data_IF_557855403205
#
_entry.id   IF_557855403205
#
_cell.length_a   1.000
_cell.length_b   1.000
_cell.length_c   1.000
_cell.angle_alpha   90.00
_cell.angle_beta   90.00
_cell.angle_gamma   90.00
#
_symmetry.space_group_name_H-M   'P 1'
#
loop_
_entity.id
_entity.type
_entity.pdbx_description
1 polymer ?
#
# COMPACT_ATOMS: atom_id res chain seq x y z
N UNK A 1 20.44 9.65 -10.43
CA UNK A 1 21.61 8.99 -9.30
C UNK A 1 20.68 8.72 -8.35
N UNK A 2 21.02 8.03 -7.38
CA UNK A 2 20.53 7.53 -6.44
C UNK A 2 21.40 7.62 -4.42
N UNK A 3 20.79 8.73 -4.25
CA UNK A 3 21.73 8.81 -2.67
C UNK A 3 21.24 8.49 -1.20
N UNK A 4 21.65 7.77 -0.78
CA UNK A 4 20.96 7.70 0.87
C UNK A 4 21.65 8.58 1.72
N UNK A 5 20.99 9.51 2.97
CA UNK A 5 21.78 9.85 3.59
C UNK A 5 20.91 9.86 4.79
N UNK A 6 21.81 9.82 5.98
CA UNK A 6 20.98 9.53 7.01
C UNK A 6 21.29 10.92 7.94
N UNK A 7 19.99 11.65 7.90
CA UNK A 7 19.77 13.29 8.48
C UNK A 7 20.52 13.53 9.73
N UNK A 8 19.49 12.32 10.54
CA UNK A 8 19.14 12.26 12.17
C UNK A 8 19.10 10.82 12.75
N UNK A 9 19.53 10.45 13.95
CA UNK A 9 19.39 8.98 13.90
C UNK A 9 17.38 8.45 14.05
N UNK A 10 17.69 7.70 13.28
CA UNK A 10 16.27 7.29 12.85
C UNK A 10 15.55 7.89 11.62
N UNK A 11 16.43 8.91 11.23
CA UNK A 11 15.73 9.95 10.24
C UNK A 11 16.72 9.55 8.67
N UNK A 12 15.88 9.07 8.02
CA UNK A 12 16.59 8.83 6.90
C UNK A 12 15.78 9.18 5.33
N UNK A 13 16.68 10.32 4.57
CA UNK A 13 16.37 10.71 3.16
C UNK A 13 16.86 10.05 2.10
N UNK A 14 16.16 9.76 0.96
CA UNK A 14 16.69 8.85 -0.39
C UNK A 14 16.47 10.30 -1.28
N UNK A 15 17.43 10.31 -1.97
CA UNK A 15 17.68 11.11 -3.13
C UNK A 15 16.93 10.35 -4.15
N UNK A 16 16.72 10.68 -5.61
CA UNK A 16 16.69 10.28 -7.00
C UNK A 16 16.73 11.66 -7.41
N UNK A 17 18.20 12.10 -7.58
CA UNK A 17 18.18 12.98 -8.95
C UNK A 17 17.70 12.72 -10.38
N UNK A 18 16.81 13.65 -10.71
CA UNK A 18 16.29 13.39 -12.36
C UNK A 18 15.75 14.43 -12.48
N UNK A 19 16.32 15.18 -13.53
CA UNK A 19 16.06 16.64 -14.00
C UNK A 19 15.04 16.33 -14.95
N UNK A 20 14.28 15.43 -15.58
CA UNK A 20 13.25 14.98 -16.83
C UNK A 20 12.13 15.43 -16.62
N UNK A 21 12.04 15.43 -14.78
CA UNK A 21 10.46 15.81 -14.61
C UNK A 21 10.22 17.61 -14.27
N UNK A 22 9.21 18.27 -14.78
CA UNK A 22 8.75 19.59 -14.22
C UNK A 22 8.33 19.66 -13.17
N UNK A 23 7.95 18.40 -12.44
CA UNK A 23 7.27 18.36 -11.33
C UNK A 23 8.21 17.68 -10.04
N UNK A 24 8.73 18.28 -8.54
CA UNK A 24 9.44 17.13 -7.90
C UNK A 24 8.19 16.88 -7.09
N UNK A 25 8.63 16.04 -6.38
CA UNK A 25 8.23 15.21 -5.26
C UNK A 25 9.04 14.73 -3.89
N UNK A 26 8.27 14.97 -2.52
CA UNK A 26 8.90 14.97 -1.31
C UNK A 26 7.77 13.80 -0.68
N UNK A 27 8.07 12.54 -0.15
CA UNK A 27 7.31 11.93 0.64
C UNK A 27 7.99 11.85 1.68
N UNK A 28 7.13 12.18 3.06
CA UNK A 28 7.34 12.20 4.33
C UNK A 28 6.56 10.64 4.80
N UNK A 29 7.61 9.91 5.76
CA UNK A 29 6.70 8.67 6.32
C UNK A 29 7.28 8.55 7.37
N UNK A 30 6.54 8.71 8.90
CA UNK A 30 6.47 8.15 9.46
C UNK A 30 6.26 6.67 9.40
N UNK A 31 7.19 5.73 10.19
CA UNK A 31 6.45 4.19 9.86
C UNK A 31 6.30 3.54 11.36
N UNK A 32 5.14 3.07 11.64
CA UNK A 32 4.53 1.58 12.85
C UNK A 32 4.52 0.05 12.26
N UNK A 33 4.93 -0.18 13.28
CA UNK A 33 4.68 -1.37 13.06
C UNK A 33 2.77 -1.30 13.05
N UNK A 34 2.36 -2.42 12.13
CA UNK A 34 0.72 -2.76 12.19
C UNK A 34 0.34 -2.77 13.60
N UNK A 35 -0.36 -2.20 14.00
CA UNK A 35 -1.54 -2.49 15.04
C UNK A 35 -2.78 -2.32 15.27
N UNK A 36 -3.76 -3.07 15.63
CA UNK A 36 -5.02 -2.45 15.42
C UNK A 36 -5.52 -1.76 16.52
N UNK A 37 -4.82 -1.22 17.68
CA UNK A 37 -4.82 -0.28 18.18
C UNK A 37 -4.71 1.10 17.58
N UNK A 38 -3.90 1.10 16.89
CA UNK A 38 -3.12 2.38 15.87
C UNK A 38 -3.50 2.40 14.56
N UNK A 39 -4.16 1.57 14.30
CA UNK A 39 -4.27 1.63 12.63
C UNK A 39 -4.99 2.38 12.39
N UNK A 40 -6.44 3.33 13.04
CA UNK A 40 -7.19 4.19 12.31
C UNK A 40 -6.01 4.91 12.93
N UNK A 41 -6.03 5.38 13.89
CA UNK A 41 -5.35 7.12 14.47
C UNK A 41 -4.15 7.34 13.74
N UNK A 42 -3.66 6.02 13.16
CA UNK A 42 -2.43 6.25 11.72
C UNK A 42 -2.83 7.12 11.05
N UNK A 43 -4.04 6.17 10.11
CA UNK A 43 -4.62 6.85 9.39
C UNK A 43 -5.40 7.72 9.18
N UNK A 44 -5.66 8.44 10.06
CA UNK A 44 -6.78 9.75 10.46
C UNK A 44 -5.58 10.75 10.78
N UNK A 45 -4.32 11.05 11.23
CA UNK A 45 -3.60 12.10 11.56
C UNK A 45 -3.27 12.83 10.45
N UNK A 46 -2.51 12.28 9.25
CA UNK A 46 -2.06 13.08 8.58
C UNK A 46 -3.39 13.95 7.87
N UNK A 47 -4.70 13.41 7.35
CA UNK A 47 -5.66 13.97 6.97
C UNK A 47 -6.51 15.34 8.22
N UNK A 48 -6.01 14.87 9.34
CA UNK A 48 -6.50 16.37 10.70
C UNK A 48 -5.13 16.89 9.97
N UNK A 49 -4.34 17.17 10.19
CA UNK A 49 -3.05 17.77 9.96
C UNK A 49 -3.40 19.43 8.92
N UNK A 50 -3.63 18.27 8.12
CA UNK A 50 -4.35 19.28 6.04
C UNK A 50 -5.26 19.85 6.64
N UNK A 51 -5.96 19.70 7.83
CA UNK A 51 -7.21 20.76 8.24
C UNK A 51 -6.93 22.43 8.34
N UNK A 52 -5.31 22.49 8.73
CA UNK A 52 -5.35 24.07 9.26
C UNK A 52 -3.87 23.89 9.83
N UNK A 53 -3.15 25.08 9.99
CA UNK A 53 -2.06 25.46 10.66
C UNK A 53 -2.30 26.74 11.49
N UNK A 54 -1.50 27.28 12.54
CA UNK A 54 -1.72 28.86 13.54
C UNK A 54 -1.50 29.84 12.08
N UNK A 55 -1.27 29.11 11.06
CA UNK A 55 -1.05 30.85 10.11
C UNK A 55 -1.81 30.83 9.17
N UNK A 56 -2.79 29.55 9.27
CA UNK A 56 -3.42 29.16 7.66
C UNK A 56 -4.49 27.80 8.67
N UNK A 57 -5.47 28.98 8.94
CA UNK A 57 -6.40 28.19 9.88
C UNK A 57 -7.80 27.25 9.63
N UNK A 58 -7.55 27.23 7.92
CA UNK A 58 -8.73 26.49 7.12
C UNK A 58 -8.20 25.80 6.01
N UNK A 59 -8.94 25.21 5.29
CA UNK A 59 -8.57 24.60 4.46
C UNK A 59 -8.51 25.52 2.99
N UNK A 60 -8.89 26.61 3.54
CA UNK A 60 -9.41 27.76 2.07
C UNK A 60 -8.09 28.44 1.95
N UNK A 61 -7.39 28.49 3.35
CA UNK A 61 -5.97 29.44 3.73
C UNK A 61 -5.40 28.23 3.22
N UNK A 62 -5.13 27.03 3.71
CA UNK A 62 -4.15 26.06 2.82
C UNK A 62 -3.81 25.56 1.60
N UNK A 63 -5.23 26.11 0.78
CA UNK A 63 -5.49 26.12 -0.92
C UNK A 63 -4.85 27.38 -1.77
N UNK A 64 -4.99 28.53 -0.50
CA UNK A 64 -4.51 29.85 -1.47
C UNK A 64 -2.87 29.44 -1.14
N UNK A 65 -2.84 29.00 0.14
CA UNK A 65 -0.98 28.63 0.45
C UNK A 65 -0.46 28.41 -0.89
N UNK A 66 -1.05 26.72 -1.00
CA UNK A 66 -0.58 26.34 -2.24
C UNK A 66 -0.28 26.80 -3.70
N UNK A 67 -2.04 27.08 -3.99
CA UNK A 67 -1.44 28.31 -4.92
C UNK A 67 -0.56 29.23 -5.75
N UNK A 68 -0.14 29.78 -3.92
CA UNK A 68 0.61 31.10 -4.52
C UNK A 68 2.22 30.04 -4.70
N UNK A 69 2.11 28.67 -4.06
CA UNK A 69 3.47 27.79 -4.44
C UNK A 69 3.36 26.79 -5.59
N UNK A 70 3.10 28.19 -6.72
CA UNK A 70 2.82 27.55 -8.17
C UNK A 70 1.72 26.10 -8.05
N UNK A 71 0.90 26.02 -7.58
CA UNK A 71 -0.33 24.92 -7.19
C UNK A 71 0.26 23.85 -6.66
N UNK A 72 1.19 23.94 -5.74
CA UNK A 72 1.89 22.77 -4.93
C UNK A 72 0.51 21.91 -4.28
N UNK A 73 0.68 20.89 -4.00
CA UNK A 73 -0.21 19.73 -3.64
C UNK A 73 0.34 18.82 -2.14
N UNK A 74 -0.68 18.57 -1.32
CA UNK A 74 0.05 17.97 -0.35
C UNK A 74 -0.83 17.42 0.08
N UNK A 75 -0.33 15.80 -0.10
CA UNK A 75 -1.67 14.90 0.35
C UNK A 75 -1.41 13.72 1.30
N UNK A 76 -2.52 13.38 2.00
CA UNK A 76 -2.55 12.47 3.12
C UNK A 76 -1.58 10.91 2.54
N UNK A 77 -0.65 10.47 3.32
CA UNK A 77 -0.38 9.24 3.73
C UNK A 77 -0.34 8.43 4.53
N UNK A 78 -0.95 7.78 4.21
CA UNK A 78 -1.76 5.91 4.79
C UNK A 78 -1.23 4.33 3.86
N UNK A 79 -0.16 4.08 4.22
CA UNK A 79 0.00 2.97 3.06
C UNK A 79 0.52 1.85 4.30
N UNK A 80 0.27 0.28 3.56
CA UNK A 80 0.52 -0.84 4.23
C UNK A 80 2.48 -1.39 3.45
N UNK A 81 3.20 -1.84 4.40
CA UNK A 81 4.20 -2.61 3.89
C UNK A 81 4.35 -4.08 4.33
N UNK A 82 3.56 -4.64 4.66
CA UNK A 82 3.77 -6.31 5.24
C UNK A 82 3.12 -5.81 6.38
N UNK A 83 4.67 -5.71 7.27
CA UNK A 83 3.79 -5.51 8.96
C UNK A 83 4.22 -4.29 9.54
N UNK A 84 4.13 -3.78 8.36
CA UNK A 84 4.63 -2.48 8.76
C UNK A 84 3.18 -1.04 8.24
N UNK A 85 3.00 0.51 8.72
CA UNK A 85 1.95 1.44 8.32
C UNK A 85 2.85 2.29 8.56
N UNK A 86 2.83 3.39 7.17
CA UNK A 86 3.14 4.18 7.02
C UNK A 86 2.15 5.47 7.53
N UNK A 87 2.52 7.11 7.84
CA UNK A 87 1.53 7.66 8.23
C UNK A 87 2.23 8.88 7.73
N UNK A 88 1.65 9.91 6.74
CA UNK A 88 2.59 11.51 6.76
C UNK A 88 2.13 12.04 5.86
N UNK A 89 2.54 12.91 4.47
CA UNK A 89 2.37 13.27 3.66
C UNK A 89 3.34 12.85 2.08
N UNK A 90 2.81 13.36 1.26
CA UNK A 90 3.28 12.99 -0.43
C UNK A 90 2.91 14.48 -0.98
N UNK A 91 4.25 15.22 -1.26
CA UNK A 91 4.41 16.49 -1.73
C UNK A 91 4.97 16.32 -3.01
N UNK A 92 3.50 17.17 -3.54
CA UNK A 92 4.37 17.26 -5.11
C UNK A 92 4.04 18.86 -5.30
N UNK A 93 5.71 19.66 -5.92
CA UNK A 93 6.03 20.40 -6.34
C UNK A 93 6.49 21.18 -7.67
N UNK A 94 6.32 21.85 -7.88
CA UNK A 94 6.84 22.63 -9.36
C UNK A 94 8.48 22.57 -9.35
N UNK A 95 9.12 22.11 -9.86
CA UNK A 95 10.61 22.44 -9.96
C UNK A 95 11.29 23.65 -9.91
N UNK A 96 12.27 24.40 -9.00
CA UNK A 96 13.00 25.53 -9.04
C UNK A 96 13.09 26.07 -10.62
N UNK A 97 13.56 25.51 -10.99
CA UNK A 97 13.98 25.76 -12.79
C UNK A 97 12.83 26.22 -13.93
N UNK A 98 11.66 26.56 -13.16
CA UNK A 98 10.18 26.87 -13.80
C UNK A 98 9.57 27.98 -12.71
N UNK A 99 10.56 28.17 -11.79
CA UNK A 99 9.80 29.70 -11.30
C UNK A 99 10.45 30.89 -12.00
N UNK A 100 9.69 31.73 -11.20
CA UNK A 100 9.99 32.83 -11.86
C UNK A 100 10.85 33.87 -10.66
N UNK A 101 11.77 34.84 -11.36
CA UNK A 101 12.76 35.38 -10.51
C UNK A 101 13.74 34.93 -9.78
N UNK A 102 13.95 33.39 -10.28
CA UNK A 102 14.82 32.69 -9.04
C UNK A 102 14.34 31.99 -7.93
N UNK A 103 12.66 32.28 -7.74
CA UNK A 103 12.57 31.61 -6.45
C UNK A 103 12.69 30.12 -6.00
N UNK A 104 13.20 30.05 -4.46
CA UNK A 104 13.07 28.42 -4.08
C UNK A 104 12.10 27.74 -4.01
N UNK A 105 10.32 27.14 -4.84
CA UNK A 105 9.70 26.69 -4.53
C UNK A 105 9.93 25.35 -3.68
N UNK A 106 11.12 24.75 -3.61
CA UNK A 106 11.01 23.85 -2.43
C UNK A 106 11.36 24.28 -1.48
N UNK A 107 12.14 25.03 -0.99
CA UNK A 107 12.65 26.00 0.10
C UNK A 107 10.82 26.30 0.73
N UNK A 108 10.30 27.14 0.08
CA UNK A 108 8.85 27.77 0.27
C UNK A 108 8.07 26.51 0.48
N UNK A 109 7.80 25.67 -0.20
CA UNK A 109 6.67 24.63 0.02
C UNK A 109 7.52 23.51 1.21
N UNK A 110 9.15 23.70 1.32
CA UNK A 110 9.22 22.65 2.31
C UNK A 110 8.92 23.61 4.10
N UNK A 111 8.94 25.17 3.61
CA UNK A 111 8.84 25.49 5.17
C UNK A 111 7.21 25.30 5.27
N UNK A 112 6.41 24.94 4.67
CA UNK A 112 4.94 24.93 5.03
C UNK A 112 4.50 23.94 4.89
N UNK A 113 5.05 22.62 4.65
CA UNK A 113 5.27 21.39 5.25
C UNK A 113 5.43 21.22 6.46
N UNK A 114 6.72 21.86 6.86
CA UNK A 114 7.14 22.20 8.68
C UNK A 114 5.79 22.67 8.97
N UNK A 115 5.01 23.76 8.29
CA UNK A 115 3.90 23.79 9.77
C UNK A 115 2.96 23.16 9.84
N UNK A 116 2.42 21.86 8.73
CA UNK A 116 1.82 21.49 8.39
C UNK A 116 1.97 20.29 9.63
N UNK A 117 3.60 19.74 9.75
CA UNK A 117 3.82 18.65 10.92
C UNK A 117 3.93 19.35 12.26
N UNK A 118 4.11 20.84 12.71
CA UNK A 118 4.70 20.92 13.62
C UNK A 118 3.89 22.41 14.89
N UNK A 119 3.67 22.96 13.55
CA UNK A 119 2.61 24.51 14.03
C UNK A 119 1.01 24.46 13.62
N UNK A 120 0.29 22.85 14.12
CA UNK A 120 -0.98 22.74 13.93
C UNK A 120 -1.50 23.64 14.76
N UNK A 121 -2.72 23.54 14.82
CA UNK A 121 -4.26 24.69 16.63
C UNK A 121 -4.45 23.59 16.88
N UNK A 122 -4.35 23.41 18.23
CA UNK A 122 -4.70 22.64 19.81
C UNK A 122 -5.64 23.87 20.52
N UNK A 123 -6.85 22.58 21.05
CA UNK A 123 -7.58 22.97 21.85
C UNK A 123 -7.41 21.80 23.38
N UNK A 124 -7.36 22.65 23.90
CA UNK A 124 -7.80 21.70 25.54
C UNK A 124 -6.97 20.57 25.89
N UNK A 125 -5.80 20.13 25.47
CA UNK A 125 -4.64 19.66 25.26
C UNK A 125 -4.84 18.97 24.05
N UNK A 126 -5.47 18.54 23.13
CA UNK A 126 -5.71 17.74 21.83
C UNK A 126 -6.13 18.67 20.48
N UNK A 127 -6.36 18.00 19.51
CA UNK A 127 -6.25 18.67 18.08
C UNK A 127 -7.56 19.36 18.18
N UNK A 128 -7.69 20.69 17.08
CA UNK A 128 -9.14 21.00 17.42
C UNK A 128 -10.19 19.85 17.06
N UNK A 129 -11.43 19.83 17.95
CA UNK A 129 -12.39 19.08 17.89
C UNK A 129 -13.05 18.78 16.53
N UNK A 130 -13.50 20.10 15.89
CA UNK A 130 -14.47 20.20 14.17
C UNK A 130 -13.57 19.65 13.62
N UNK A 131 -12.10 20.04 13.47
CA UNK A 131 -11.15 18.84 12.77
C UNK A 131 -11.11 17.54 12.57
N UNK A 132 -10.95 17.33 14.00
CA UNK A 132 -10.85 15.79 14.32
C UNK A 132 -12.31 15.06 13.78
N UNK A 133 -13.31 15.41 14.06
CA UNK A 133 -14.41 15.17 13.84
C UNK A 133 -14.67 15.22 12.46
N UNK A 134 -14.62 16.09 11.76
CA UNK A 134 -14.87 16.13 10.08
C UNK A 134 -14.13 15.13 9.49
N UNK A 135 -12.57 14.33 9.92
CA UNK A 135 -11.92 13.65 8.94
C UNK A 135 -12.22 12.86 9.81
N UNK A 136 -13.19 12.35 11.05
CA UNK A 136 -13.45 10.77 11.28
C UNK A 136 -14.67 10.58 10.32
N UNK A 137 -15.96 11.20 10.24
CA UNK A 137 -16.86 11.32 9.19
C UNK A 137 -16.07 11.05 7.83
N UNK A 138 -14.98 11.45 7.38
CA UNK A 138 -14.42 10.92 6.12
C UNK A 138 -13.83 9.97 6.13
N UNK A 139 -13.10 8.92 7.13
CA UNK A 139 -12.80 8.22 7.51
C UNK A 139 -13.10 7.12 7.71
N UNK A 140 -14.73 7.28 8.03
CA UNK A 140 -16.03 6.72 8.21
C UNK A 140 -16.28 6.02 6.39
N UNK A 141 -16.90 6.91 6.43
CA UNK A 141 -17.04 6.93 4.60
C UNK A 141 -16.10 6.76 3.66
N UNK A 142 -15.25 6.40 4.01
CA UNK A 142 -13.98 5.56 2.81
C UNK A 142 -13.90 4.45 3.05
N UNK A 143 -14.29 4.13 4.66
CA UNK A 143 -14.27 2.54 4.74
C UNK A 143 -15.15 1.87 4.35
N UNK A 144 -16.84 2.85 4.58
CA UNK A 144 -18.06 2.04 3.84
C UNK A 144 -17.71 2.23 2.55
N UNK A 145 -17.20 3.20 1.84
CA UNK A 145 -17.17 3.34 0.39
C UNK A 145 -16.67 1.63 -0.11
N UNK A 146 -15.55 1.41 0.98
CA UNK A 146 -14.83 0.13 0.42
C UNK A 146 -15.73 -1.13 0.35
N UNK A 147 -16.24 -0.93 1.66
CA UNK A 147 -17.72 -2.34 1.96
C UNK A 147 -18.73 -2.28 1.11
N UNK A 148 -18.72 -1.18 0.13
CA UNK A 148 -19.74 -1.13 -0.75
C UNK A 148 -19.33 -1.68 -2.32
N UNK A 149 -17.85 -1.75 -2.35
CA UNK A 149 -17.16 -2.54 -3.37
C UNK A 149 -17.65 -4.08 -3.03
N UNK A 150 -18.46 -5.05 -3.58
CA UNK A 150 -18.93 -6.31 -3.37
C UNK A 150 -17.23 -7.25 -3.16
N UNK A 151 -16.05 -6.95 -4.24
CA UNK A 151 -15.38 -7.77 -4.70
C UNK A 151 -14.23 -6.97 -3.68
N UNK A 152 -14.32 -5.43 -2.94
CA UNK A 152 -12.99 -5.51 -2.12
C UNK A 152 -13.33 -5.70 -0.56
N UNK A 153 -14.75 -6.10 -0.05
CA UNK A 153 -15.55 -6.70 0.87
C UNK A 153 -15.31 -8.26 1.15
N UNK A 154 -15.51 -8.61 -0.10
CA UNK A 154 -15.03 -10.26 0.30
C UNK A 154 -13.61 -10.86 0.21
N UNK A 155 -12.63 -10.07 -0.70
CA UNK A 155 -11.19 -10.05 -0.32
C UNK A 155 -10.93 -9.55 1.20
N UNK A 156 -11.47 -8.90 1.69
CA UNK A 156 -11.05 -8.14 2.87
C UNK A 156 -11.41 -9.38 3.99
N UNK A 157 -12.64 -10.11 4.10
CA UNK A 157 -13.36 -11.07 4.92
C UNK A 157 -12.34 -11.98 5.03
N UNK A 158 -12.12 -12.37 3.48
CA UNK A 158 -11.05 -13.83 3.49
C UNK A 158 -9.60 -13.36 4.25
N UNK A 159 -9.12 -12.22 3.84
CA UNK A 159 -7.57 -11.92 4.82
C UNK A 159 -7.75 -11.65 6.40
N UNK A 160 -9.29 -10.55 6.57
CA UNK A 160 -9.51 -10.84 8.38
C UNK A 160 -9.43 -12.27 8.94
N UNK A 161 -10.17 -13.45 8.60
CA UNK A 161 -10.60 -14.44 8.62
C UNK A 161 -9.17 -15.81 8.69
N UNK A 162 -8.35 -15.28 7.34
CA UNK A 162 -7.30 -16.36 7.24
C UNK A 162 -5.93 -16.01 8.10
N UNK A 163 -5.78 -14.38 8.21
CA UNK A 163 -4.74 -13.87 9.11
C UNK A 163 -4.99 -13.09 10.43
N UNK A 164 -6.28 -13.26 10.98
CA UNK A 164 -7.20 -12.69 12.20
C UNK A 164 -5.73 -13.40 13.24
N UNK A 165 -4.47 -14.00 13.08
CA UNK A 165 -3.59 -13.80 14.17
C UNK A 165 -2.21 -12.90 14.04
N UNK A 166 -2.39 -12.56 12.83
CA UNK A 166 -1.34 -11.79 11.63
C UNK A 166 -1.67 -10.29 11.59
N UNK A 167 -0.85 -9.33 12.04
CA UNK A 167 -0.78 -8.01 10.95
C UNK A 167 -1.84 -7.90 10.56
N UNK A 168 -1.17 -8.97 9.01
CA UNK A 168 -1.91 -8.52 7.90
C UNK A 168 -3.42 -8.71 7.53
N UNK A 169 -4.23 -9.09 8.69
CA UNK A 169 -5.66 -9.27 8.92
C UNK A 169 -6.05 -7.88 9.39
N UNK A 170 -4.98 -7.00 9.95
CA UNK A 170 -5.27 -5.58 10.46
C UNK A 170 -5.90 -4.73 9.06
N UNK A 171 -6.83 -4.49 8.81
CA UNK A 171 -7.38 -3.11 8.32
C UNK A 171 -6.17 -1.96 8.32
N UNK A 172 -6.18 -1.23 7.20
CA UNK A 172 -5.37 0.07 7.05
C UNK A 172 -5.64 1.10 7.80
N UNK A 173 -6.96 1.49 7.33
CA UNK A 173 -7.99 2.62 8.35
C UNK A 173 -8.73 2.20 9.56
N UNK A 174 -8.38 1.35 10.03
CA UNK A 174 -9.02 0.89 11.26
C UNK A 174 -10.55 -0.01 10.83
N UNK A 175 -11.52 -0.25 11.81
CA UNK A 175 -12.82 -0.45 11.61
C UNK A 175 -13.50 0.93 11.52
N UNK A 176 -14.75 1.02 11.59
CA UNK A 176 -15.70 1.95 12.05
C UNK A 176 -15.88 2.25 13.25
N UNK A 177 -16.03 1.46 14.31
CA UNK A 177 -15.82 1.45 15.39
C UNK A 177 -14.75 2.17 16.24
N UNK A 178 -13.46 1.77 15.74
CA UNK A 178 -12.15 1.88 16.09
C UNK A 178 -12.03 3.72 15.64
N UNK A 179 -12.06 3.85 14.54
CA UNK A 179 -12.46 5.60 14.24
C UNK A 179 -13.68 6.25 15.03
N UNK A 180 -14.82 5.71 15.49
CA UNK A 180 -15.55 6.26 15.94
C UNK A 180 -15.40 6.65 17.88
N UNK A 181 -14.46 6.18 17.87
CA UNK A 181 -13.95 6.01 19.25
C UNK A 181 -13.16 7.06 19.63
N UNK A 182 -12.46 7.64 18.13
CA UNK A 182 -10.88 8.35 18.60
C UNK A 182 -11.22 9.81 19.41
N UNK A 183 -10.51 10.14 20.16
CA UNK A 183 -10.91 11.75 20.82
C UNK A 183 -9.74 12.48 20.29
N UNK A 184 -10.03 13.82 20.18
CA UNK A 184 -8.95 14.89 19.98
C UNK A 184 -7.67 14.43 20.80
N UNK A 185 -7.53 14.25 22.04
CA UNK A 185 -6.83 14.18 23.05
C UNK A 185 -5.85 13.29 22.63
N UNK A 186 -6.35 11.92 22.68
CA UNK A 186 -5.97 10.83 21.86
C UNK A 186 -4.99 10.49 20.93
N UNK A 187 -5.54 11.34 20.41
CA UNK A 187 -5.25 11.36 18.75
C UNK A 187 -4.21 12.13 18.73
N UNK A 188 -4.07 13.36 19.21
CA UNK A 188 -2.94 14.63 19.66
C UNK A 188 -1.86 13.42 20.21
N UNK A 189 -2.26 13.12 21.75
CA UNK A 189 -0.71 12.17 22.11
C UNK A 189 -0.33 11.04 21.51
N UNK A 190 -1.40 10.24 20.32
CA UNK A 190 -0.90 9.16 19.52
C UNK A 190 0.46 9.95 18.64
N UNK A 191 0.06 10.89 18.17
CA UNK A 191 0.97 11.73 17.24
C UNK A 191 2.04 12.02 17.48
N UNK A 192 1.96 12.96 18.75
CA UNK A 192 3.41 13.30 19.66
C UNK A 192 4.32 11.94 19.95
N UNK A 193 3.88 10.63 20.32
CA UNK A 193 4.75 9.83 20.37
C UNK A 193 4.90 8.85 18.85
N UNK A 194 4.59 9.31 18.07
CA UNK A 194 4.77 8.64 16.46
C UNK A 194 6.05 9.70 16.16
N UNK A 195 5.89 10.81 16.54
CA UNK A 195 7.02 11.87 16.13
C UNK A 195 8.42 11.88 16.81
N UNK A 196 8.17 11.23 18.12
CA UNK A 196 9.03 11.06 19.15
C UNK A 196 10.04 9.89 18.73
N UNK A 197 8.94 8.91 18.65
CA UNK A 197 9.56 7.44 18.41
C UNK A 197 9.99 6.51 16.83
N UNK A 198 8.85 6.97 16.01
CA UNK A 198 9.25 6.25 14.77
C UNK A 198 9.94 6.40 14.00
N UNK A 199 10.53 5.75 12.89
CA UNK A 199 11.79 5.94 11.79
C UNK A 199 10.49 6.93 11.10
N UNK A 200 11.53 7.83 10.92
CA UNK A 200 10.82 8.45 9.57
C UNK A 200 11.95 8.28 8.02
N UNK A 201 10.95 8.15 7.18
CA UNK A 201 11.50 7.55 5.78
C UNK A 201 11.24 9.07 4.91
N UNK A 202 12.14 9.37 4.30
CA UNK A 202 11.90 11.06 3.20
C UNK A 202 12.40 10.21 2.09
N UNK A 203 11.87 10.78 0.77
CA UNK A 203 12.13 10.30 -0.45
C UNK A 203 12.17 11.68 -0.90
N UNK A 204 12.64 11.92 -1.57
CA UNK A 204 13.02 12.90 -2.89
C UNK A 204 13.05 12.52 -3.94
N UNK A 205 12.09 13.05 -5.06
CA UNK A 205 12.48 12.57 -6.82
C UNK A 205 12.59 14.05 -7.13
N UNK A 206 13.49 14.59 -7.92
CA UNK A 206 13.46 15.33 -8.89
C UNK A 206 15.15 16.28 -9.19
N UNK A 207 14.82 17.30 -9.52
CA UNK A 207 16.44 18.04 -10.09
C UNK A 207 17.65 18.47 -9.13
N UNK A 208 16.69 18.92 -7.24
CA UNK A 208 17.80 19.71 -6.42
C UNK A 208 18.70 18.80 -6.15
N UNK A 209 19.53 19.55 -5.82
CA UNK A 209 21.12 18.65 -5.27
C UNK A 209 20.74 17.46 -4.06
N UNK A 210 21.46 16.93 -3.88
CA UNK A 210 20.77 15.95 -2.71
C UNK A 210 21.27 16.58 -1.18
N UNK A 211 22.50 17.72 -1.29
CA UNK A 211 23.13 18.58 -0.18
C UNK A 211 21.62 19.77 -0.01
N UNK A 212 21.55 20.13 -0.71
CA UNK A 212 20.34 20.94 -1.01
C UNK A 212 18.89 20.42 -0.09
N UNK A 213 18.77 19.29 -0.72
CA UNK A 213 17.38 18.75 0.31
C UNK A 213 17.50 18.42 1.41
N UNK A 214 19.00 18.07 1.75
CA UNK A 214 19.51 17.28 2.87
C UNK A 214 19.53 18.49 4.14
N UNK A 215 20.08 19.44 3.58
CA UNK A 215 20.17 20.66 4.58
C UNK A 215 18.53 21.34 4.70
N UNK A 216 17.92 21.74 3.58
CA UNK A 216 16.64 22.16 4.40
C UNK A 216 15.74 20.84 4.85
N UNK A 217 15.97 19.77 4.97
CA UNK A 217 14.91 18.82 5.89
C UNK A 217 16.07 18.68 7.18
N UNK A 218 17.17 18.67 7.41
CA UNK A 218 18.06 19.04 8.48
C UNK A 218 17.63 20.50 9.22
N UNK A 219 17.13 21.27 8.76
CA UNK A 219 16.37 22.59 9.38
C UNK A 219 15.29 22.29 9.71
N UNK A 220 14.09 21.21 9.14
CA UNK A 220 12.75 20.94 9.45
C UNK A 220 12.81 20.15 10.23
N UNK A 221 13.61 19.09 10.80
CA UNK A 221 13.53 18.46 11.99
C UNK A 221 14.45 18.87 13.23
N UNK A 222 15.13 19.73 13.08
CA UNK A 222 16.25 20.33 14.15
C UNK A 222 16.01 20.31 15.34
N UNK A 223 14.62 20.74 15.60
CA UNK A 223 13.99 20.86 16.80
C UNK A 223 13.36 19.90 17.35
N UNK A 224 13.67 18.44 16.80
CA UNK A 224 12.86 17.27 17.58
C UNK A 224 13.54 16.54 18.45
N UNK A 225 12.85 16.77 19.25
CA UNK A 225 13.73 15.64 20.38
C UNK A 225 13.08 14.06 20.30
N UNK A 226 13.96 13.16 19.92
CA UNK A 226 13.66 12.03 19.42
C UNK A 226 13.71 11.06 20.25
N UNK A 227 13.16 10.15 20.88
CA UNK A 227 13.85 9.00 21.50
C UNK A 227 13.12 7.70 20.46
N UNK A 228 14.08 7.90 19.29
CA UNK A 228 13.87 6.86 17.89
C UNK A 228 13.77 5.22 18.66
N UNK A 229 12.82 4.77 18.17
CA UNK A 229 12.95 3.03 18.67
C UNK A 229 13.17 2.39 16.98
N UNK A 230 13.91 1.69 16.88
CA UNK A 230 13.90 0.67 15.24
C UNK A 230 12.82 -0.05 15.18
N UNK A 231 12.47 -0.13 13.85
CA UNK A 231 11.60 -1.33 13.55
C UNK A 231 11.80 -2.75 14.19
N UNK A 232 10.95 -3.40 14.87
CA UNK A 232 11.10 -4.65 14.50
C UNK A 232 11.27 -5.68 14.05
N UNK A 233 11.64 -6.69 13.53
CA UNK A 233 11.87 -7.73 12.37
C UNK A 233 10.35 -7.70 11.85
N UNK A 234 10.68 -8.27 10.32
CA UNK A 234 9.28 -8.74 9.87
C UNK A 234 9.29 -10.17 10.64
N UNK A 235 7.53 -10.47 10.25
CA UNK A 235 7.72 -11.90 11.24
C UNK A 235 6.72 -12.91 10.18
N UNK A 236 7.45 -13.89 10.18
CA UNK A 236 6.58 -14.91 9.44
C UNK A 236 5.39 -14.55 9.54
N UNK A 237 4.22 -15.47 8.38
CA UNK A 237 3.06 -14.71 8.31
C UNK A 237 2.09 -16.27 9.23
N UNK A 238 1.14 -15.52 10.14
CA UNK A 238 0.48 -16.65 11.48
C UNK A 238 -0.76 -16.57 10.55
N UNK A 239 -1.06 -17.87 10.38
CA UNK A 239 -2.10 -18.22 10.04
C UNK A 239 -3.07 -18.49 10.90
N UNK A 240 -4.50 -18.36 10.90
CA UNK A 240 -5.21 -19.07 11.75
C UNK A 240 -5.90 -20.32 11.01
N UNK A 241 -7.08 -21.30 12.02
CA UNK A 241 -7.16 -22.20 11.23
C UNK A 241 -7.56 -22.65 9.72
N UNK A 242 -7.38 -23.35 9.09
CA UNK A 242 -8.51 -23.34 7.44
C UNK A 242 -9.86 -22.86 7.80
N UNK A 243 -10.25 -22.13 6.85
CA UNK A 243 -11.65 -21.70 6.85
C UNK A 243 -12.23 -21.60 5.53
N UNK A 244 -13.75 -22.40 5.51
CA UNK A 244 -14.31 -22.34 3.96
C UNK A 244 -15.60 -21.74 3.96
N UNK A 245 -15.95 -19.84 4.01
CA UNK A 245 -16.84 -19.58 4.83
C UNK A 245 -17.76 -18.81 3.37
N UNK A 246 -18.62 -19.00 4.07
CA UNK A 246 -19.78 -18.60 3.32
C UNK A 246 -20.76 -17.60 3.65
N UNK A 247 -20.96 -16.23 3.41
CA UNK A 247 -21.97 -15.65 3.64
C UNK A 247 -23.04 -14.87 2.52
N UNK A 248 -23.97 -14.68 3.55
CA UNK A 248 -25.24 -14.34 2.48
C UNK A 248 -25.31 -12.40 2.68
N UNK A 249 -25.55 -12.26 1.57
CA UNK A 249 -25.81 -10.30 1.38
C UNK A 249 -26.48 -10.29 0.27
N UNK A 250 -27.25 -9.43 -0.03
CA UNK A 250 -28.53 -9.11 -1.16
C UNK A 250 -27.14 -8.57 -2.19
N UNK A 251 -26.73 -9.56 -3.33
CA UNK A 251 -25.35 -9.16 -4.43
C UNK A 251 -26.15 -9.91 -5.85
N UNK A 252 -25.89 -9.37 -6.89
CA UNK A 252 -26.53 -9.89 -7.83
C UNK A 252 -25.68 -11.18 -8.67
N UNK A 253 -24.76 -11.16 -7.92
CA UNK A 253 -23.56 -12.02 -8.72
C UNK A 253 -22.29 -12.78 -6.76
N UNK A 254 -22.17 -13.93 -7.18
CA UNK A 254 -21.31 -14.44 -5.93
C UNK A 254 -19.93 -14.09 -6.55
N UNK A 255 -19.22 -13.86 -5.45
CA UNK A 255 -17.85 -13.30 -5.10
C UNK A 255 -17.24 -14.63 -4.23
N UNK A 256 -16.38 -14.93 -4.80
CA UNK A 256 -15.46 -16.25 -4.87
C UNK A 256 -13.93 -15.82 -4.29
N UNK A 257 -13.77 -15.90 -3.26
CA UNK A 257 -12.15 -15.66 -2.74
C UNK A 257 -11.20 -16.80 -2.58
N UNK A 258 -10.49 -17.14 -2.89
CA UNK A 258 -9.56 -18.29 -2.35
C UNK A 258 -7.93 -17.85 -1.98
N UNK A 259 -8.05 -17.80 -0.48
CA UNK A 259 -6.83 -17.72 -0.01
C UNK A 259 -5.16 -18.95 0.40
N UNK A 260 -4.10 -18.90 -0.72
CA UNK A 260 -3.31 -19.60 -0.75
C UNK A 260 -2.26 -18.81 0.11
N UNK A 261 -1.21 -19.79 0.90
CA UNK A 261 0.07 -19.27 1.42
C UNK A 261 1.25 -20.19 0.49
N UNK A 262 2.30 -19.07 0.41
CA UNK A 262 3.50 -19.62 0.35
C UNK A 262 4.85 -19.05 0.92
N UNK A 263 6.00 -19.72 1.37
CA UNK A 263 7.05 -19.10 2.32
C UNK A 263 7.85 -18.41 1.46
N UNK A 264 7.48 -18.06 -0.24
CA UNK A 264 8.34 -16.82 -0.85
C UNK A 264 7.74 -15.57 -0.23
N UNK A 265 8.70 -14.49 0.19
CA UNK A 265 8.52 -13.25 0.14
C UNK A 265 9.42 -12.15 -0.25
N UNK A 266 9.37 -11.30 -0.72
CA UNK A 266 9.99 -10.31 -1.25
C UNK A 266 11.31 -9.99 -0.59
N UNK A 267 11.70 -10.61 0.17
CA UNK A 267 13.35 -11.22 1.02
C UNK A 267 14.31 -12.81 0.61
N UNK A 268 12.88 -13.36 -0.55
CA UNK A 268 13.53 -14.32 -1.09
C UNK A 268 14.36 -14.16 -1.94
N UNK A 269 15.27 -15.40 -2.36
CA UNK A 269 16.10 -15.44 -3.49
C UNK A 269 14.30 -15.77 -4.78
N UNK A 270 13.65 -16.47 -4.38
CA UNK A 270 12.73 -16.68 -5.00
C UNK A 270 11.15 -16.17 -5.88
N UNK A 271 11.54 -14.58 -5.01
CA UNK A 271 10.95 -13.88 -5.25
C UNK A 271 10.21 -13.30 -6.60
N UNK A 272 11.56 -13.25 -7.87
CA UNK A 272 10.67 -13.52 -9.01
C UNK A 272 10.37 -14.30 -9.66
N UNK A 273 10.72 -15.10 -9.34
CA UNK A 273 9.78 -16.72 -9.65
C UNK A 273 8.57 -16.77 -9.19
N UNK A 274 8.48 -16.53 -7.98
CA UNK A 274 7.12 -16.31 -7.73
C UNK A 274 6.21 -14.93 -7.96
N UNK A 275 6.31 -14.18 -8.57
CA UNK A 275 5.86 -12.86 -9.35
C UNK A 275 5.55 -13.61 -10.65
N UNK A 276 6.25 -14.40 -11.45
CA UNK A 276 6.14 -14.82 -12.77
C UNK A 276 5.45 -15.83 -12.60
N UNK A 277 5.14 -17.00 -11.63
CA UNK A 277 4.24 -18.00 -11.31
C UNK A 277 2.80 -17.50 -11.15
N UNK A 278 2.89 -16.52 -10.59
CA UNK A 278 1.41 -15.85 -9.82
C UNK A 278 0.77 -15.06 -11.55
N UNK A 279 1.91 -14.68 -12.05
CA UNK A 279 1.36 -13.52 -13.72
C UNK A 279 0.67 -15.06 -14.38
N UNK A 280 1.52 -16.42 -14.87
CA UNK A 280 0.98 -17.22 -15.63
C UNK A 280 -0.40 -17.99 -14.87
N UNK A 281 -1.19 -17.65 -13.61
CA UNK A 281 -1.31 -18.50 -12.69
C UNK A 281 -2.79 -18.10 -12.93
N UNK A 282 -2.75 -16.30 -12.58
CA UNK A 282 -3.91 -15.44 -12.78
C UNK A 282 -3.62 -14.26 -12.62
N UNK A 283 -2.64 -13.83 -13.13
CA UNK A 283 -2.17 -11.92 -12.80
C UNK A 283 -2.41 -11.27 -13.99
N UNK A 284 -2.58 -11.59 -15.14
CA UNK A 284 -3.14 -10.48 -16.15
C UNK A 284 -4.36 -11.40 -17.48
N UNK A 285 -4.25 -11.14 -18.55
CA UNK A 285 -5.56 -11.26 -19.49
C UNK A 285 -4.80 -12.72 -19.94
N UNK A 286 -3.85 -12.94 -20.01
CA UNK A 286 -2.77 -13.97 -20.99
C UNK A 286 -2.84 -15.35 -19.79
N UNK A 287 -3.15 -15.48 -18.59
CA UNK A 287 -3.25 -16.38 -17.63
C UNK A 287 -3.90 -17.35 -17.61
N UNK A 288 -3.44 -18.41 -17.25
CA UNK A 288 -4.26 -19.68 -17.33
C UNK A 288 -5.85 -19.26 -16.38
N UNK A 289 -6.14 -18.72 -15.59
CA UNK A 289 -7.28 -18.83 -14.41
C UNK A 289 -7.85 -17.55 -15.78
N UNK A 290 -7.53 -16.60 -16.33
CA UNK A 290 -8.43 -15.77 -17.27
C UNK A 290 -8.72 -16.47 -18.80
N UNK A 291 -7.63 -17.52 -19.09
CA UNK A 291 -8.04 -17.63 -20.56
C UNK A 291 -8.93 -19.11 -20.53
N UNK A 292 -8.67 -20.16 -19.22
CA UNK A 292 -8.84 -21.23 -19.05
C UNK A 292 -10.77 -21.35 -18.34
N UNK A 293 -10.59 -20.21 -17.52
CA UNK A 293 -12.01 -20.26 -16.26
C UNK A 293 -13.09 -19.25 -17.06
N UNK A 294 -12.50 -18.00 -17.36
CA UNK A 294 -12.97 -17.00 -18.19
C UNK A 294 -13.31 -17.53 -19.75
N UNK A 295 -12.52 -17.08 -20.31
CA UNK A 295 -12.86 -17.60 -21.60
C UNK A 295 -13.16 -18.36 -22.19
N UNK A 296 -12.70 -19.98 -21.93
CA UNK A 296 -12.90 -21.10 -22.81
C UNK A 296 -14.21 -21.56 -22.03
N UNK A 297 -14.29 -21.65 -20.59
CA UNK A 297 -15.02 -22.12 -19.90
C UNK A 297 -16.63 -21.36 -19.17
N UNK A 298 -16.32 -20.10 -19.94
CA UNK A 298 -17.19 -19.25 -19.61
C UNK A 298 -17.51 -18.72 -17.68
N UNK A 299 -16.98 -20.19 -16.87
CA UNK A 299 -17.71 -20.22 -15.67
C UNK A 299 -17.75 -18.49 -14.58
N UNK A 300 -16.90 -17.41 -14.95
CA UNK A 300 -17.02 -16.50 -14.28
C UNK A 300 -17.05 -14.88 -15.67
N UNK A 301 -17.48 -14.29 -14.69
CA UNK A 301 -17.21 -12.67 -15.39
C UNK A 301 -16.12 -11.66 -15.07
N UNK A 302 -15.33 -11.96 -13.94
CA UNK A 302 -13.87 -12.02 -13.51
C UNK A 302 -13.23 -12.51 -13.10
N UNK A 303 -11.86 -12.72 -13.13
CA UNK A 303 -11.24 -13.30 -12.49
C UNK A 303 -9.76 -13.07 -12.49
N UNK A 304 -8.79 -13.38 -11.14
CA UNK A 304 -7.46 -12.81 -11.13
C UNK A 304 -6.63 -13.16 -9.89
N UNK A 305 -5.51 -13.09 -9.68
CA UNK A 305 -4.40 -13.69 -8.61
C UNK A 305 -4.25 -12.66 -8.09
N UNK A 306 -3.42 -12.38 -7.04
CA UNK A 306 -2.54 -11.06 -6.49
C UNK A 306 -1.88 -11.66 -5.77
N UNK A 307 -0.55 -11.51 -5.48
CA UNK A 307 0.35 -11.97 -4.97
C UNK A 307 1.06 -11.03 -3.68
N UNK A 308 0.74 -11.40 -2.50
CA UNK A 308 1.16 -10.30 -1.54
C UNK A 308 2.33 -10.56 -0.82
N UNK A 309 3.50 -10.47 -1.79
CA UNK A 309 4.77 -10.63 -1.30
C UNK A 309 5.54 -10.14 -0.44
N UNK A 310 4.76 -9.42 0.14
CA UNK A 310 5.70 -9.04 1.94
C UNK A 310 5.46 -10.40 2.96
N UNK A 311 3.78 -10.92 2.59
CA UNK A 311 3.83 -11.94 3.74
C UNK A 311 3.70 -13.50 3.43
N UNK A 312 3.88 -13.29 1.61
CA UNK A 312 3.84 -14.96 0.76
C UNK A 312 2.40 -15.41 1.13
N UNK A 313 1.13 -14.44 0.52
CA UNK A 313 -0.07 -14.52 0.53
C UNK A 313 -0.31 -14.48 -0.78
N UNK A 314 -1.12 -15.18 -1.84
CA UNK A 314 -1.88 -15.19 -2.80
C UNK A 314 -3.12 -15.65 -3.12
N UNK A 315 -4.05 -14.49 -3.52
CA UNK A 315 -5.06 -14.10 -3.18
C UNK A 315 -5.92 -14.56 -4.97
N UNK A 316 -6.90 -15.63 -4.62
CA UNK A 316 -7.73 -15.39 -5.90
C UNK A 316 -8.82 -14.99 -5.66
N UNK A 317 -9.54 -13.86 -6.89
CA UNK A 317 -11.21 -13.65 -6.57
C UNK A 317 -11.69 -13.56 -8.08
N UNK A 318 -12.89 -14.04 -8.12
CA UNK A 318 -13.85 -14.46 -8.85
C UNK A 318 -14.84 -13.76 -8.74
N UNK A 319 -15.96 -13.12 -10.01
CA UNK A 319 -17.09 -12.70 -10.01
C UNK A 319 -17.63 -13.98 -10.68
N UNK A 320 -18.77 -14.63 -10.42
CA UNK A 320 -19.63 -15.96 -10.58
C UNK A 320 -21.15 -15.57 -10.79
N UNK A 321 -21.62 -16.71 -11.48
CA UNK A 321 -23.12 -16.62 -11.28
C UNK A 321 -23.01 -18.05 -9.45
N UNK A 322 -24.30 -17.84 -8.73
CA UNK A 322 -24.10 -18.70 -7.38
C UNK A 322 -23.97 -20.28 -7.85
N UNK A 323 -24.41 -21.01 -8.73
CA UNK A 323 -24.30 -21.90 -8.96
C UNK A 323 -22.86 -22.97 -9.33
N UNK A 324 -22.38 -21.95 -10.17
CA UNK A 324 -20.91 -21.91 -10.88
C UNK A 324 -19.81 -22.32 -9.58
N UNK A 325 -20.06 -21.82 -8.33
CA UNK A 325 -18.87 -21.88 -7.18
C UNK A 325 -18.28 -23.24 -7.17
N UNK A 326 -18.89 -24.16 -7.33
CA UNK A 326 -18.16 -25.60 -7.28
C UNK A 326 -17.13 -25.94 -8.28
N UNK A 327 -17.72 -25.38 -9.81
CA UNK A 327 -17.12 -25.94 -10.56
C UNK A 327 -15.68 -24.78 -11.19
N UNK A 328 -16.03 -23.55 -10.41
CA UNK A 328 -14.84 -22.57 -10.51
C UNK A 328 -13.32 -22.36 -9.72
N UNK A 329 -14.38 -23.34 -8.20
CA UNK A 329 -13.13 -23.17 -7.71
C UNK A 329 -12.26 -24.64 -7.51
N UNK A 330 -12.90 -25.95 -8.29
CA UNK A 330 -12.49 -27.16 -9.20
C UNK A 330 -11.32 -26.66 -9.61
N UNK A 331 -11.97 -25.76 -10.86
CA UNK A 331 -10.92 -25.59 -12.12
C UNK A 331 -10.13 -24.33 -11.71
N UNK A 332 -10.69 -23.44 -10.77
CA UNK A 332 -8.75 -23.04 -10.56
C UNK A 332 -7.98 -23.72 -9.75
N UNK A 333 -8.19 -24.74 -8.88
CA UNK A 333 -7.60 -26.04 -8.51
C UNK A 333 -6.82 -26.53 -9.55
N UNK A 334 -7.51 -26.83 -10.84
CA UNK A 334 -6.96 -27.54 -11.78
C UNK A 334 -5.99 -26.75 -12.52
N UNK A 335 -6.28 -25.75 -12.54
CA UNK A 335 -5.20 -24.76 -13.20
C UNK A 335 -3.91 -24.81 -12.16
N UNK A 336 -4.06 -24.25 -11.42
CA UNK A 336 -3.07 -24.55 -9.84
C UNK A 336 -1.99 -26.27 -10.08
N UNK A 337 -2.63 -27.00 -10.30
CA UNK A 337 -2.04 -28.62 -10.92
C UNK A 337 -1.28 -28.10 -11.59
N UNK A 338 -2.19 -27.98 -13.23
CA UNK A 338 -0.71 -27.95 -14.34
C UNK A 338 0.13 -26.76 -14.72
N UNK A 339 -0.28 -26.07 -13.66
CA UNK A 339 1.31 -25.44 -13.43
C UNK A 339 2.28 -25.78 -12.57
N UNK A 340 2.08 -26.44 -11.41
CA UNK A 340 3.15 -27.74 -10.57
C UNK A 340 3.76 -28.80 -11.70
N UNK A 341 2.56 -29.15 -12.21
CA UNK A 341 2.70 -30.58 -13.45
C UNK A 341 4.15 -30.06 -14.39
N UNK A 342 4.63 -28.70 -14.17
CA UNK A 342 4.72 -27.77 -15.71
C UNK A 342 3.76 -27.98 -17.15
N UNK A 343 3.27 -27.86 -17.08
CA UNK A 343 1.84 -27.59 -17.93
C UNK A 343 2.15 -25.81 -18.36
N UNK A 344 3.48 -25.40 -18.73
CA UNK A 344 3.65 -23.84 -19.07
C UNK A 344 3.92 -23.68 -20.26
N UNK A 345 3.11 -22.77 -21.10
CA UNK A 345 3.45 -22.93 -22.32
C UNK A 345 5.03 -22.05 -22.63
N UNK A 346 5.70 -21.84 -23.50
CA UNK A 346 7.17 -21.06 -24.09
C UNK A 346 5.97 -19.00 -23.56
N UNK A 347 5.07 -19.22 -24.24
CA UNK A 347 4.36 -17.99 -24.73
C UNK A 347 3.48 -17.65 -23.48
N UNK A 348 3.11 -18.42 -22.28
CA UNK A 348 2.84 -17.92 -21.09
C UNK A 348 3.82 -17.44 -20.00
N UNK A 349 4.51 -18.28 -20.33
CA UNK A 349 6.03 -17.55 -19.33
C UNK A 349 6.58 -16.48 -19.93
N UNK A 350 6.61 -16.37 -21.29
CA UNK A 350 7.27 -15.20 -21.59
C UNK A 350 6.27 -13.70 -21.96
N UNK A 351 4.77 -13.88 -21.85
CA UNK A 351 4.03 -12.65 -21.45
C UNK A 351 4.31 -12.74 -20.29
N UNK A 352 4.09 -13.36 -19.16
CA UNK A 352 3.88 -13.03 -17.85
C UNK A 352 5.37 -12.70 -17.25
N UNK A 353 6.14 -12.74 -18.04
CA UNK A 353 7.45 -11.82 -17.86
C UNK A 353 7.71 -10.57 -18.40
N UNK A 354 7.53 -10.48 -19.69
CA UNK A 354 6.93 -9.28 -20.13
C UNK A 354 6.08 -8.21 -19.78
N UNK A 355 5.07 -8.44 -18.99
CA UNK A 355 4.10 -7.95 -18.31
C UNK A 355 4.58 -7.12 -16.94
N UNK A 356 5.10 -8.03 -16.38
CA UNK A 356 6.08 -7.71 -14.92
C UNK A 356 7.21 -6.80 -15.47
N UNK A 357 8.23 -7.11 -16.65
CA UNK A 357 9.31 -5.79 -16.84
C UNK A 357 8.62 -4.76 -17.75
N UNK A 358 7.70 -4.69 -18.33
CA UNK A 358 6.92 -3.94 -18.66
C UNK A 358 6.56 -2.73 -17.80
N UNK A 359 5.64 -2.99 -16.55
CA UNK A 359 5.44 -2.69 -15.16
C UNK A 359 6.37 -1.79 -14.52
N UNK A 360 7.72 -2.51 -14.67
CA UNK A 360 9.06 -2.12 -14.28
C UNK A 360 9.24 -0.76 -14.69
N UNK A 361 9.70 -0.91 -16.31
CA UNK A 361 10.16 0.06 -16.55
C UNK A 361 9.19 1.43 -16.59
N UNK A 362 8.12 1.19 -16.19
CA UNK A 362 6.94 2.65 -16.03
C UNK A 362 7.56 2.79 -14.89
N UNK A 363 7.98 1.99 -13.85
CA UNK A 363 8.26 3.13 -12.70
C UNK A 363 9.29 4.40 -12.92
N UNK A 364 9.98 4.17 -13.69
CA UNK A 364 10.79 5.14 -13.86
C UNK A 364 9.90 6.44 -14.99
N UNK A 365 8.83 6.48 -14.95
CA UNK A 365 7.70 7.37 -15.94
C UNK A 365 7.13 8.75 -14.81
N UNK A 366 7.08 8.28 -13.78
CA UNK A 366 6.73 9.61 -12.83
C UNK A 366 7.84 9.43 -11.53
N UNK A 367 7.84 10.84 -10.85
CA UNK A 367 8.00 10.89 -9.15
C UNK A 367 7.84 10.09 -8.25
N UNK A 368 6.19 9.90 -8.07
CA UNK A 368 5.54 9.28 -7.78
C UNK A 368 5.96 7.66 -7.77
N UNK A 369 6.13 6.90 -8.99
CA UNK A 369 6.07 6.00 -8.99
C UNK A 369 7.46 5.38 -8.80
N UNK A 370 8.59 6.07 -8.51
CA UNK A 370 9.95 5.73 -8.14
C UNK A 370 9.71 5.81 -6.93
N UNK A 371 9.08 6.80 -5.94
CA UNK A 371 8.96 6.95 -4.83
C UNK A 371 8.23 5.23 -4.13
N UNK A 372 7.57 5.52 -4.62
CA UNK A 372 6.29 4.35 -4.22
C UNK A 372 6.69 3.13 -4.45
N UNK A 373 7.73 2.31 -5.31
CA UNK A 373 8.57 1.14 -5.36
C UNK A 373 9.69 0.76 -4.33
N UNK A 374 10.53 2.28 -4.39
CA UNK A 374 12.03 2.76 -3.63
C UNK A 374 11.16 1.96 -1.72
N UNK A 375 10.03 2.77 -1.53
CA UNK A 375 9.56 2.94 -0.51
C UNK A 375 8.98 1.10 -0.08
N UNK A 376 8.49 0.78 -0.99
CA UNK A 376 7.70 -0.48 -1.01
C UNK A 376 8.70 -1.57 -0.92
N UNK A 377 9.34 -1.86 -1.94
CA UNK A 377 10.86 -2.78 -1.43
C UNK A 377 11.93 -2.39 -0.49
N UNK A 378 11.79 -1.14 -0.21
CA UNK A 378 12.83 -0.67 1.40
C UNK A 378 12.22 -1.19 2.71
N UNK A 379 10.79 -0.94 2.69
CA UNK A 379 9.57 -1.64 3.64
C UNK A 379 9.80 -2.74 3.88
N UNK A 380 9.36 -3.24 2.54
CA UNK A 380 9.65 -4.87 2.17
C UNK A 380 10.89 -6.07 2.85
N UNK A 381 11.44 -5.08 3.07
CA UNK A 381 13.12 -5.53 3.09
C UNK A 381 13.76 -6.38 2.03
N UNK A 382 13.42 -5.91 0.93
CA UNK A 382 13.98 -6.54 -0.69
C UNK A 382 15.42 -5.97 -0.78
N UNK A 383 14.85 -4.28 -0.93
CA UNK A 383 15.69 -3.23 -1.43
C UNK A 383 16.28 -3.38 -2.73
N UNK A 384 15.61 -4.21 -3.79
CA UNK A 384 15.39 -4.06 -5.03
C UNK A 384 15.33 -3.06 -5.90
N UNK A 385 16.35 -2.74 -6.36
CA UNK A 385 16.43 -1.65 -7.98
C UNK A 385 15.23 -2.09 -8.40
N UNK A 386 14.62 -1.68 -9.54
CA UNK A 386 13.93 -1.68 -10.35
C UNK A 386 14.63 -2.85 -11.79
N UNK A 387 16.05 -2.09 -12.02
CA UNK A 387 16.66 -2.50 -12.88
C UNK A 387 17.16 -3.82 -12.69
N UNK A 388 17.78 -4.29 -11.29
CA UNK A 388 18.27 -5.40 -10.79
C UNK A 388 16.53 -6.44 -10.49
N UNK A 389 15.50 -5.75 -10.73
CA UNK A 389 14.30 -6.53 -10.59
C UNK A 389 13.67 -7.65 -11.74
N UNK A 390 14.08 -6.00 -13.05
CA UNK A 390 14.00 -6.82 -14.04
C UNK A 390 15.32 -7.69 -14.45
N UNK A 391 15.94 -7.77 -14.63
CA UNK A 391 17.27 -8.75 -14.28
C UNK A 391 16.69 -10.32 -14.02
N UNK A 392 16.66 -10.26 -12.43
CA UNK A 392 16.15 -10.99 -11.96
C UNK A 392 14.59 -11.76 -12.68
N UNK A 393 13.99 -11.11 -13.10
CA UNK A 393 12.82 -11.75 -13.90
C UNK A 393 12.96 -12.40 -15.23
N UNK A 394 13.80 -11.38 -16.23
CA UNK A 394 14.46 -12.01 -17.07
C UNK A 394 14.99 -13.32 -16.76
N UNK A 395 15.95 -13.87 -15.96
CA UNK A 395 16.56 -15.06 -15.23
C UNK A 395 15.55 -16.20 -15.04
N UNK A 396 14.37 -16.43 -14.64
CA UNK A 396 13.38 -17.24 -13.97
C UNK A 396 13.18 -18.22 -15.17
N UNK A 397 13.19 -19.10 -14.91
CA UNK A 397 13.09 -20.45 -15.53
C UNK A 397 11.68 -20.98 -15.23
N UNK A 398 11.29 -21.86 -16.37
CA UNK A 398 9.99 -22.83 -16.22
C UNK A 398 10.02 -23.59 -14.95
N UNK A 399 11.11 -24.02 -14.75
CA UNK A 399 11.07 -25.21 -13.11
C UNK A 399 11.32 -24.03 -12.24
N UNK A 400 12.02 -22.81 -11.94
CA UNK A 400 12.09 -22.22 -11.15
C UNK A 400 10.38 -21.55 -10.79
N UNK A 401 9.03 -21.39 -11.37
CA UNK A 401 7.86 -21.35 -11.87
C UNK A 401 7.04 -22.55 -11.42
N UNK A 402 7.64 -23.62 -11.55
CA UNK A 402 6.82 -25.19 -11.16
C UNK A 402 7.51 -25.10 -9.86
N UNK A 403 8.75 -24.87 -9.18
CA UNK A 403 8.99 -24.90 -8.01
C UNK A 403 8.17 -23.76 -6.93
N UNK A 404 8.00 -22.72 -7.63
CA UNK A 404 7.37 -21.92 -6.71
C UNK A 404 5.38 -22.59 -6.73
N UNK A 405 4.71 -22.87 -7.49
CA UNK A 405 3.93 -23.08 -7.57
C UNK A 405 3.69 -24.74 -6.76
N UNK A 406 4.29 -25.50 -6.76
CA UNK A 406 4.57 -26.49 -6.20
C UNK A 406 4.43 -26.37 -4.23
N UNK A 407 4.89 -24.79 -3.93
CA UNK A 407 4.94 -24.02 -3.02
C UNK A 407 3.49 -23.29 -2.33
N UNK A 408 3.08 -23.09 -3.21
CA UNK A 408 1.61 -22.66 -3.23
C UNK A 408 0.35 -23.76 -2.41
N UNK A 409 -0.14 -23.14 -1.18
CA UNK A 409 -0.79 -23.90 -0.36
C UNK A 409 -2.58 -23.40 -0.18
N UNK A 410 -2.89 -24.25 -0.80
CA UNK A 410 -4.79 -23.27 -0.32
C UNK A 410 -4.96 -23.34 1.00
N UNK A 411 -5.18 -22.61 1.62
CA UNK A 411 -5.75 -21.92 3.30
C UNK A 411 -7.06 -22.26 3.48
N UNK A 412 -7.58 -21.22 3.08
CA UNK A 412 -8.95 -20.54 3.43
C UNK A 412 -9.69 -20.14 1.89
N UNK A 413 -11.38 -20.37 2.04
CA UNK A 413 -12.01 -19.70 0.76
C UNK A 413 -13.30 -18.94 1.62
N UNK A 414 -13.34 -18.02 0.99
CA UNK A 414 -14.43 -17.13 1.27
C UNK A 414 -15.69 -17.03 0.05
N UNK A 415 -17.04 -17.35 0.16
CA UNK A 415 -18.17 -16.75 -0.80
C UNK A 415 -18.71 -16.07 -0.52
N UNK A 416 -19.12 -14.77 -0.93
CA UNK A 416 -20.43 -14.09 -0.95
C UNK A 416 -21.52 -14.68 -1.99
N UNK A 417 -22.38 -15.12 -1.42
CA UNK A 417 -23.90 -15.61 -2.22
C UNK A 417 -24.92 -14.65 -1.94
N UNK A 418 -25.71 -14.80 -2.97
CA UNK A 418 -27.40 -14.39 -2.97
C UNK A 418 -28.09 -14.18 -1.88
N UNK A 419 -28.81 -13.68 -1.15
CA UNK A 419 -29.82 -14.12 -0.35
C UNK A 419 -30.46 -12.64 0.18
N UNK A 420 -31.73 -12.75 0.99
CA UNK A 420 -32.40 -11.68 1.70
C UNK A 420 -31.92 -12.04 2.83
N UNK A 421 -31.46 -10.80 3.67
CA UNK A 421 -30.90 -10.65 5.06
C UNK A 421 -32.02 -11.39 6.06
N UNK A 422 -32.99 -11.89 5.63
CA UNK A 422 -34.04 -12.04 6.00
C UNK A 422 -34.66 -13.66 6.47
N UNK A 423 -33.99 -14.46 6.57
CA UNK A 423 -34.09 -15.51 7.47
C UNK A 423 -33.07 -15.89 7.88
N UNK A 424 -32.95 -15.28 9.24
CA UNK A 424 -33.03 -15.87 10.59
C UNK A 424 -33.59 -15.06 11.87
N UNK A 425 -34.45 -16.05 11.50
CA UNK A 425 -35.50 -16.14 13.31
C UNK A 425 -34.98 -17.16 13.80
#
# INVERSE_FOLDING_TARGET
MTERIELYPGIRLTVFTDCRFKQNCLSIQYVRKMDRSEAAMNALIPSVLLRGTNSAMDLRQITLRLDELYGASVSPISRRAGDYQTTGFYVSMMDDRFALDGESVLEQTLSFVKDLLFDYPTENGGFLPDFVEGEKVNQIAAIQAELNDKRVYAVRQLLKNMCREDSFGIPRMGEVSDVAAITPQELLDHYLRIRRESPVQLYYVGSAQPQKVARCLREMFAQERRDYRPLPDHTPLKLSGKQDIRERMEVAHGKLCMGFSTPVTNRDRDFAAMQVMNGVFGGDVTSKLFQNVREKQSLCYSIGSSYYSAKGVVLVSAGIDFDQEPHTREEILRQLELCREGHISDSELLSAKEALISALRGVYDTPSSIESYDSAMELGGSGLTPDAHMRALEAVTREDVVNCAKRLLLHSTYFLEGGSSHEAD
#
